data_IF_196466540251
#
_entry.id   IF_196466540251
#
_cell.length_a   1.000
_cell.length_b   1.000
_cell.length_c   1.000
_cell.angle_alpha   90.00
_cell.angle_beta   90.00
_cell.angle_gamma   90.00
#
_symmetry.space_group_name_H-M   'P 1'
#
loop_
_entity.id
_entity.type
_entity.pdbx_description
1 polymer ?
#
# COMPACT_ATOMS: atom_id res chain seq x y z
N UNK A 1 -2.92 17.87 13.89
CA UNK A 1 -1.48 16.50 13.19
C UNK A 1 -1.58 16.47 11.85
N UNK A 2 -0.18 16.77 11.65
CA UNK A 2 0.23 16.90 10.12
C UNK A 2 0.01 15.35 9.62
N UNK A 3 -1.00 15.24 8.48
CA UNK A 3 -1.26 14.04 8.13
C UNK A 3 -0.09 13.79 7.00
N UNK A 4 0.72 12.32 6.94
CA UNK A 4 1.72 11.87 6.25
C UNK A 4 3.09 12.56 6.34
N UNK A 5 3.97 11.79 6.59
CA UNK A 5 5.34 11.81 6.51
C UNK A 5 5.77 11.38 5.04
N UNK A 6 5.03 12.31 4.08
CA UNK A 6 5.36 11.81 2.49
C UNK A 6 7.55 11.56 2.54
N UNK A 7 7.42 10.29 2.27
CA UNK A 7 9.23 9.95 1.63
C UNK A 7 9.68 11.16 1.18
N UNK A 8 10.97 11.03 1.06
CA UNK A 8 11.81 12.48 0.85
C UNK A 8 11.70 11.50 -0.73
N UNK A 9 11.31 12.98 -1.22
CA UNK A 9 11.28 12.55 -3.12
C UNK A 9 12.82 11.89 -3.23
N UNK A 10 13.02 10.58 -3.82
CA UNK A 10 14.02 9.92 -4.66
C UNK A 10 14.48 11.01 -5.58
N UNK A 11 15.90 11.06 -5.49
CA UNK A 11 16.76 11.53 -6.59
C UNK A 11 15.89 11.34 -7.90
N UNK A 12 15.41 11.57 -8.63
CA UNK A 12 15.11 10.85 -9.91
C UNK A 12 16.43 10.09 -10.88
N UNK A 13 15.98 8.73 -11.26
CA UNK A 13 17.11 7.88 -11.73
C UNK A 13 17.10 8.27 -13.00
N UNK A 14 18.67 8.44 -13.46
CA UNK A 14 19.29 9.09 -14.81
C UNK A 14 18.25 8.76 -16.23
N UNK A 15 18.03 7.36 -16.06
CA UNK A 15 16.96 7.49 -17.14
C UNK A 15 15.43 7.98 -16.77
N UNK A 16 14.82 8.06 -15.90
CA UNK A 16 13.86 9.35 -15.76
C UNK A 16 14.21 10.62 -16.12
N UNK A 17 15.34 10.98 -15.86
CA UNK A 17 15.73 12.50 -16.26
C UNK A 17 15.94 12.44 -17.96
N UNK A 18 16.59 11.37 -18.45
CA UNK A 18 16.60 11.56 -19.79
C UNK A 18 15.60 11.17 -20.54
N UNK A 19 14.43 10.72 -19.90
CA UNK A 19 13.08 10.84 -20.48
C UNK A 19 12.47 11.86 -20.78
N UNK A 20 12.49 12.65 -19.47
CA UNK A 20 12.18 13.88 -19.23
C UNK A 20 12.66 14.92 -19.80
N UNK A 21 13.69 15.03 -20.86
CA UNK A 21 14.38 15.62 -21.30
C UNK A 21 13.74 15.28 -22.99
N UNK A 22 13.85 14.21 -23.26
CA UNK A 22 12.98 13.87 -24.37
C UNK A 22 12.07 14.38 -24.55
N UNK A 23 10.82 14.28 -23.58
CA UNK A 23 9.69 14.60 -23.72
C UNK A 23 9.65 15.94 -23.73
N UNK A 24 10.61 17.04 -23.13
CA UNK A 24 10.92 18.47 -23.35
C UNK A 24 10.96 18.70 -24.67
N UNK A 25 11.63 18.21 -25.34
CA UNK A 25 12.52 18.30 -26.74
C UNK A 25 11.69 18.19 -27.59
N UNK A 26 10.65 17.34 -27.79
CA UNK A 26 9.54 16.59 -28.88
C UNK A 26 8.88 17.47 -28.93
N UNK A 27 8.31 18.17 -28.19
CA UNK A 27 6.65 18.31 -27.96
C UNK A 27 5.61 17.79 -28.06
N UNK A 28 5.92 16.37 -28.35
CA UNK A 28 4.67 15.36 -28.19
C UNK A 28 4.14 15.15 -26.59
N UNK A 29 2.95 15.39 -26.88
CA UNK A 29 2.13 15.18 -25.29
C UNK A 29 2.73 13.93 -24.46
N UNK A 30 2.91 14.28 -23.51
CA UNK A 30 3.10 13.06 -22.08
C UNK A 30 2.10 11.75 -22.68
N UNK A 31 2.57 10.80 -23.13
CA UNK A 31 1.67 9.71 -23.25
C UNK A 31 2.32 8.87 -21.74
N UNK A 32 2.56 9.71 -20.50
CA UNK A 32 2.84 8.90 -19.23
C UNK A 32 1.40 7.60 -18.78
N UNK A 33 2.08 6.80 -18.20
CA UNK A 33 1.13 6.04 -17.62
C UNK A 33 0.53 7.21 -16.25
N UNK A 34 -0.28 8.04 -16.86
CA UNK A 34 -0.14 9.05 -15.89
C UNK A 34 -0.54 8.95 -14.26
N UNK A 35 0.26 8.72 -13.62
CA UNK A 35 -0.47 8.51 -12.16
C UNK A 35 -1.64 7.92 -11.53
N UNK A 36 -0.84 6.69 -10.73
CA UNK A 36 -1.45 5.99 -9.96
C UNK A 36 -3.03 6.43 -9.11
N UNK A 37 -4.02 6.93 -10.07
CA UNK A 37 -5.37 7.60 -10.15
C UNK A 37 -5.92 7.77 -11.09
N UNK A 38 -5.78 6.83 -12.09
CA UNK A 38 -6.33 5.87 -13.18
C UNK A 38 -7.74 5.72 -12.06
N UNK A 39 -8.73 5.74 -12.44
CA UNK A 39 -10.51 5.70 -11.98
C UNK A 39 -10.13 3.90 -11.29
N UNK A 40 -9.54 3.76 -9.88
CA UNK A 40 -9.72 2.61 -9.46
C UNK A 40 -11.03 1.95 -10.33
N UNK A 41 -11.22 0.17 -10.75
CA UNK A 41 -12.43 0.40 -11.21
C UNK A 41 -13.65 0.37 -10.54
N UNK A 42 -15.08 0.89 -10.71
CA UNK A 42 -15.99 1.64 -10.12
C UNK A 42 -16.30 0.60 -9.63
N UNK A 43 -16.06 0.41 -8.10
CA UNK A 43 -16.16 -0.76 -7.39
C UNK A 43 -17.45 -1.10 -7.14
N UNK A 44 -18.00 -2.28 -7.87
CA UNK A 44 -19.71 -2.27 -7.32
C UNK A 44 -20.28 -1.78 -6.06
N UNK A 45 -21.16 -0.96 -5.95
CA UNK A 45 -21.65 -0.70 -4.29
C UNK A 45 -21.91 -1.58 -3.42
N UNK A 46 -22.76 -2.49 -4.12
CA UNK A 46 -23.61 -3.10 -3.99
C UNK A 46 -22.60 -4.88 -3.09
N UNK A 47 -21.41 -5.15 -4.08
CA UNK A 47 -20.21 -5.82 -3.81
C UNK A 47 -20.01 -5.12 -2.64
N UNK A 48 -19.46 -4.15 -2.75
CA UNK A 48 -18.57 -3.58 -1.37
C UNK A 48 -19.89 -4.13 -0.38
N UNK A 49 -20.34 -3.39 -0.05
CA UNK A 49 -21.58 -3.44 0.89
C UNK A 49 -21.89 -4.67 1.13
N UNK A 50 -21.71 -5.65 0.83
CA UNK A 50 -21.32 -7.80 0.85
C UNK A 50 -20.61 -7.68 1.44
N UNK A 51 -19.08 -7.45 1.01
CA UNK A 51 -17.82 -7.42 1.56
C UNK A 51 -17.78 -6.53 2.91
N UNK A 52 -18.29 -6.04 3.24
CA UNK A 52 -18.68 -4.93 4.44
C UNK A 52 -19.07 -6.04 5.28
N UNK A 53 -20.25 -6.15 5.06
CA UNK A 53 -21.02 -7.36 6.01
C UNK A 53 -19.91 -9.05 6.46
N UNK A 54 -19.87 -9.31 5.41
CA UNK A 54 -19.07 -10.61 5.41
C UNK A 54 -18.04 -10.53 6.43
N UNK A 55 -17.02 -9.16 6.30
CA UNK A 55 -16.02 -9.05 7.05
C UNK A 55 -16.73 -8.81 8.44
N UNK A 56 -17.44 -7.60 8.45
CA UNK A 56 -17.73 -7.87 10.09
C UNK A 56 -18.42 -9.03 11.00
N UNK A 57 -19.19 -9.76 9.94
CA UNK A 57 -19.13 -11.48 10.78
C UNK A 57 -18.12 -12.19 11.07
N UNK A 58 -17.20 -11.97 10.04
CA UNK A 58 -15.94 -13.39 9.73
C UNK A 58 -15.12 -12.69 10.67
N UNK A 59 -14.39 -11.77 10.73
CA UNK A 59 -13.78 -11.04 11.92
C UNK A 59 -13.96 -10.91 13.48
N UNK A 60 -15.45 -11.19 14.30
CA UNK A 60 -15.67 -11.53 15.04
C UNK A 60 -16.01 -12.70 15.23
N UNK A 61 -15.71 -13.68 14.33
CA UNK A 61 -16.01 -15.30 14.16
C UNK A 61 -14.36 -15.59 14.50
N UNK A 62 -13.55 -15.17 13.77
CA UNK A 62 -12.07 -15.80 13.89
C UNK A 62 -11.75 -15.20 15.56
N UNK A 63 -12.28 -13.82 15.73
CA UNK A 63 -11.67 -13.62 16.90
C UNK A 63 -12.18 -14.52 18.35
N UNK A 64 -12.98 -14.66 17.99
CA UNK A 64 -13.64 -16.01 18.57
C UNK A 64 -13.53 -17.22 19.13
N UNK A 65 -12.72 -17.73 17.87
CA UNK A 65 -12.02 -18.80 17.69
C UNK A 65 -11.14 -19.05 18.22
N UNK A 66 -10.53 -17.82 18.13
CA UNK A 66 -8.86 -17.93 18.81
C UNK A 66 -8.87 -17.71 20.27
N UNK A 67 -7.29 -18.78 20.24
CA UNK A 67 -7.88 -19.16 22.19
C UNK A 67 -6.81 -17.56 22.55
N UNK A 68 -7.18 -17.31 23.99
CA UNK A 68 -6.03 -16.11 24.75
C UNK A 68 -4.13 -15.95 23.53
N UNK A 69 -3.79 -17.29 24.15
CA UNK A 69 -2.32 -17.53 23.63
C UNK A 69 -2.15 -17.48 22.52
N UNK A 70 -2.91 -18.05 21.67
CA UNK A 70 -2.93 -17.81 19.43
C UNK A 70 -3.19 -16.38 19.47
N UNK A 71 -4.04 -15.43 20.40
CA UNK A 71 -3.93 -13.88 19.89
C UNK A 71 -2.99 -13.50 20.29
N UNK A 72 -2.30 -13.30 21.54
CA UNK A 72 -0.70 -12.70 22.08
C UNK A 72 -0.06 -13.41 21.15
N UNK A 73 0.27 -14.58 20.45
CA UNK A 73 1.42 -14.98 19.24
C UNK A 73 1.53 -14.13 18.31
N UNK A 74 0.17 -14.14 17.71
CA UNK A 74 -0.31 -12.92 16.41
C UNK A 74 0.19 -11.72 16.58
N UNK A 75 0.06 -11.11 17.72
CA UNK A 75 0.09 -9.78 18.27
C UNK A 75 1.54 -9.49 18.39
N UNK A 76 2.36 -10.40 18.68
CA UNK A 76 3.64 -10.41 19.21
C UNK A 76 4.64 -9.85 17.65
N UNK A 77 4.13 -10.79 17.12
CA UNK A 77 4.52 -11.05 15.05
C UNK A 77 4.14 -10.23 14.79
N UNK A 78 3.17 -9.59 14.53
CA UNK A 78 2.70 -8.35 13.94
C UNK A 78 3.24 -6.82 14.75
N UNK A 79 3.79 -6.91 15.83
CA UNK A 79 5.03 -6.12 16.68
C UNK A 79 5.77 -6.05 15.97
N UNK A 80 6.43 -7.09 15.81
CA UNK A 80 7.58 -7.65 15.22
C UNK A 80 7.81 -7.31 13.66
N UNK A 81 6.92 -7.44 13.21
CA UNK A 81 6.79 -7.04 11.54
C UNK A 81 6.85 -5.48 11.65
N UNK A 82 6.21 -4.71 12.27
CA UNK A 82 5.77 -3.11 12.27
C UNK A 82 7.06 -2.21 13.03
N UNK A 83 7.33 -2.75 13.80
CA UNK A 83 8.09 -2.39 14.55
C UNK A 83 9.96 -2.90 15.17
N UNK A 84 10.06 -3.92 14.34
CA UNK A 84 11.54 -4.60 14.33
C UNK A 84 12.37 -4.27 13.26
N UNK A 85 13.08 -4.04 13.70
CA UNK A 85 14.34 -3.67 12.94
C UNK A 85 14.75 -4.17 12.00
N UNK A 86 14.65 -4.25 10.93
CA UNK A 86 14.97 -4.99 9.70
C UNK A 86 16.83 -4.90 9.45
N UNK A 87 16.82 -6.03 10.47
CA UNK A 87 18.72 -5.75 10.00
C UNK A 87 19.09 -5.94 8.41
N UNK A 88 20.32 -5.39 7.62
CA UNK A 88 20.03 -5.52 6.68
C UNK A 88 20.91 -7.11 6.49
N UNK A 89 19.85 -7.64 5.38
CA UNK A 89 20.52 -8.96 5.47
C UNK A 89 21.69 -8.66 4.27
N UNK A 90 23.09 -8.98 4.52
CA UNK A 90 24.25 -8.73 4.44
C UNK A 90 24.38 -9.78 3.62
N UNK A 91 24.42 -10.24 2.50
CA UNK A 91 24.80 -11.86 1.87
C UNK A 91 25.41 -11.23 0.73
#
# INVERSE_FOLDING_TARGET
MPKRSSKKPKDKDVNQVAWEILVATTSEPKKTPTSKNEEKPKKNPHAAALGKLGGLKGGKARAEKLSPKKRSEIAKKAAESRWGKTKPKDQ
#
